data_IF_060227952164
#
_entry.id   IF_060227952164
#
_cell.length_a   1.000
_cell.length_b   1.000
_cell.length_c   1.000
_cell.angle_alpha   90.00
_cell.angle_beta   90.00
_cell.angle_gamma   90.00
#
_symmetry.space_group_name_H-M   'P 1'
#
loop_
_entity.id
_entity.type
_entity.pdbx_description
1 polymer ?
#
# COMPACT_ATOMS: atom_id res chain seq x y z
N UNK A 1 -2.51 20.64 -2.55
CA UNK A 1 -2.77 22.00 -1.78
C UNK A 1 -3.04 21.18 0.11
N UNK A 2 -3.05 22.16 0.67
CA UNK A 2 -3.06 22.16 2.26
C UNK A 2 -4.87 21.63 2.15
N UNK A 3 -4.55 21.23 3.95
CA UNK A 3 -5.70 21.15 4.76
C UNK A 3 -6.67 22.45 5.16
N UNK A 4 -7.64 22.27 4.93
CA UNK A 4 -8.11 23.86 5.49
C UNK A 4 -9.87 23.91 5.87
N UNK A 5 -9.94 24.02 7.35
CA UNK A 5 -11.10 24.14 7.53
C UNK A 5 -12.13 25.19 6.95
N UNK A 6 -13.30 24.34 6.10
CA UNK A 6 -14.25 24.64 5.58
C UNK A 6 -15.90 25.41 6.43
N UNK A 7 -15.84 23.95 7.19
CA UNK A 7 -17.11 24.68 8.29
C UNK A 7 -16.16 24.38 9.61
N UNK A 8 -16.72 24.49 10.89
CA UNK A 8 -16.31 24.45 12.18
C UNK A 8 -16.38 22.64 12.19
N UNK A 9 -15.10 21.95 12.04
CA UNK A 9 -14.54 20.42 12.60
C UNK A 9 -14.48 19.72 10.85
N UNK A 10 -14.52 20.59 10.56
CA UNK A 10 -14.66 19.75 8.39
C UNK A 10 -13.56 20.37 7.73
N UNK A 11 -12.54 19.42 7.72
CA UNK A 11 -11.52 19.77 7.15
C UNK A 11 -11.69 19.20 6.04
N UNK A 12 -10.40 20.08 4.62
CA UNK A 12 -10.93 19.64 3.22
C UNK A 12 -9.59 19.89 2.56
N UNK A 13 -8.99 19.07 1.42
CA UNK A 13 -7.97 19.38 0.60
C UNK A 13 -8.31 18.86 -0.45
N UNK A 14 -7.55 19.57 -1.36
CA UNK A 14 -7.81 18.24 -3.11
C UNK A 14 -7.16 16.88 -2.95
N UNK A 15 -7.73 15.95 -3.57
CA UNK A 15 -6.79 14.64 -3.64
C UNK A 15 -5.11 15.48 -4.78
N UNK A 16 -4.54 14.71 -4.10
CA UNK A 16 -2.95 14.88 -4.42
C UNK A 16 -3.02 14.13 -5.59
N UNK A 17 -1.83 14.51 -7.22
CA UNK A 17 -1.76 13.32 -8.23
C UNK A 17 -1.45 12.58 -8.02
N UNK A 18 -0.92 11.81 -7.26
CA UNK A 18 -0.51 10.92 -6.65
C UNK A 18 -1.57 9.89 -6.03
N UNK A 19 -1.89 10.31 -5.31
CA UNK A 19 -3.37 9.69 -4.77
C UNK A 19 -3.96 9.26 -5.85
N UNK A 20 -4.29 10.81 -6.84
CA UNK A 20 -5.55 10.44 -7.76
C UNK A 20 -5.43 9.41 -8.92
N UNK A 21 -4.06 8.85 -9.12
CA UNK A 21 -3.99 7.94 -9.80
C UNK A 21 -4.09 6.84 -9.23
N UNK A 22 -3.67 6.52 -7.79
CA UNK A 22 -3.89 5.22 -7.41
C UNK A 22 -5.77 4.98 -6.83
N UNK A 23 -6.07 6.13 -6.88
CA UNK A 23 -7.75 5.85 -6.64
C UNK A 23 -8.39 5.77 -7.77
N UNK A 24 -8.17 6.47 -9.35
CA UNK A 24 -8.76 6.20 -10.35
C UNK A 24 -8.67 4.55 -10.53
N UNK A 25 -6.87 3.69 -10.01
CA UNK A 25 -6.88 2.32 -10.27
C UNK A 25 -7.94 1.20 -9.39
N UNK A 26 -8.00 2.13 -8.17
CA UNK A 26 -8.57 1.13 -6.92
C UNK A 26 -10.24 1.23 -7.50
N UNK A 27 -10.77 2.38 -8.28
CA UNK A 27 -12.18 2.59 -8.22
C UNK A 27 -12.43 1.94 -9.70
N UNK A 28 -11.66 1.65 -10.29
CA UNK A 28 -11.93 0.64 -11.78
C UNK A 28 -12.23 -0.85 -11.45
N UNK A 29 -11.74 -0.80 -9.94
CA UNK A 29 -12.48 -2.64 -9.86
C UNK A 29 -13.83 -2.33 -9.25
N UNK A 30 -14.58 -1.42 -8.83
CA UNK A 30 -15.68 -0.90 -7.99
C UNK A 30 -16.89 -2.12 -9.00
N UNK A 31 -16.58 -1.12 -10.04
CA UNK A 31 -17.90 -2.09 -11.37
C UNK A 31 -17.78 -3.51 -11.34
N UNK A 32 -16.47 -4.07 -10.71
CA UNK A 32 -16.72 -5.64 -10.72
C UNK A 32 -16.62 -5.90 -9.64
N UNK A 33 -17.30 -5.32 -8.44
CA UNK A 33 -17.70 -5.70 -7.03
C UNK A 33 -16.28 -5.89 -6.07
N UNK A 34 -15.18 -5.03 -6.66
CA UNK A 34 -13.63 -5.72 -5.81
C UNK A 34 -12.74 -4.45 -6.01
N UNK A 35 -11.96 -4.49 -4.38
CA UNK A 35 -11.13 -3.73 -4.17
C UNK A 35 -9.50 -4.04 -4.58
N UNK A 36 -9.74 -3.13 -6.25
CA UNK A 36 -8.34 -3.74 -6.87
C UNK A 36 -6.88 -3.08 -6.28
N UNK A 37 -7.06 -2.05 -5.15
CA UNK A 37 -6.02 -1.54 -5.04
C UNK A 37 -6.03 -1.05 -3.68
N UNK A 38 -6.50 -1.86 -2.52
CA UNK A 38 -6.65 -1.92 -1.43
C UNK A 38 -5.19 -2.21 -1.11
N UNK A 39 -4.61 -1.96 0.46
CA UNK A 39 -3.69 -2.57 1.24
C UNK A 39 -4.05 -2.96 2.89
N UNK A 40 -3.76 -3.93 2.61
CA UNK A 40 -3.66 -5.00 4.65
C UNK A 40 -2.28 -5.24 4.90
N UNK A 41 -2.69 -4.85 6.07
CA UNK A 41 -1.67 -5.40 7.31
C UNK A 41 -1.94 -5.81 7.87
N UNK A 42 -1.38 -6.97 8.54
CA UNK A 42 -1.84 -7.66 8.92
C UNK A 42 -0.54 -8.66 9.96
N UNK A 43 -0.96 -8.49 11.77
CA UNK A 43 0.04 -9.46 12.88
C UNK A 43 -1.12 -10.28 13.52
N UNK A 44 0.14 -10.88 13.36
CA UNK A 44 -0.47 -12.55 14.13
C UNK A 44 0.12 -12.27 15.68
N UNK A 45 -0.41 -12.66 16.86
CA UNK A 45 -0.10 -12.15 18.27
C UNK A 45 -0.69 -13.35 19.16
N UNK A 46 0.33 -12.85 20.56
CA UNK A 46 -0.20 -13.85 21.89
C UNK A 46 -0.47 -12.79 22.50
N UNK A 47 -1.47 -12.97 23.71
CA UNK A 47 -1.82 -11.96 24.50
C UNK A 47 -2.14 -12.91 26.19
N UNK A 48 -1.73 -12.82 27.07
CA UNK A 48 -1.83 -13.15 28.13
C UNK A 48 -2.83 -12.14 28.75
N UNK A 49 -3.86 -11.55 27.92
CA UNK A 49 -4.88 -10.42 28.65
C UNK A 49 -6.18 -11.97 28.26
N UNK A 50 -7.40 -11.57 28.83
CA UNK A 50 -8.66 -12.54 27.97
C UNK A 50 -9.33 -11.41 27.33
N UNK A 51 -9.68 -12.41 26.23
CA UNK A 51 -10.67 -11.76 24.84
C UNK A 51 -10.95 -10.39 24.79
N UNK A 52 -12.39 -11.19 26.00
CA UNK A 52 -13.10 -9.25 25.70
C UNK A 52 -12.67 -8.26 26.43
N UNK A 53 -11.72 -8.32 27.63
CA UNK A 53 -10.59 -6.72 27.65
C UNK A 53 -9.79 -6.64 26.61
N UNK A 54 -9.09 -7.22 25.74
CA UNK A 54 -8.34 -7.40 25.15
C UNK A 54 -9.04 -6.32 23.88
N UNK A 55 -10.59 -7.11 23.17
CA UNK A 55 -11.26 -6.74 22.09
C UNK A 55 -11.97 -5.52 22.43
N UNK A 56 -11.70 -5.27 23.68
CA UNK A 56 -12.52 -3.73 24.25
C UNK A 56 -11.37 -2.37 23.96
N UNK A 57 -9.72 -2.91 24.46
CA UNK A 57 -8.22 -2.54 24.32
C UNK A 57 -8.27 -2.30 22.78
N UNK A 58 -7.98 -3.04 22.31
CA UNK A 58 -7.87 -2.74 20.57
C UNK A 58 -8.88 -2.07 19.88
N UNK A 59 -10.05 -2.08 20.26
CA UNK A 59 -11.15 -0.76 19.56
C UNK A 59 -11.09 0.45 20.52
N UNK A 60 -10.60 0.69 21.28
CA UNK A 60 -10.10 1.80 22.01
C UNK A 60 -8.66 2.41 21.36
N UNK A 61 -7.89 1.26 21.24
CA UNK A 61 -6.51 1.94 20.62
C UNK A 61 -6.71 2.02 18.92
N UNK A 62 -7.69 1.62 18.40
CA UNK A 62 -8.52 2.07 17.19
C UNK A 62 -9.19 3.58 16.80
N UNK A 63 -9.24 4.06 18.14
CA UNK A 63 -10.46 5.49 18.40
C UNK A 63 -8.85 6.33 18.55
N UNK A 64 -7.69 5.77 19.16
CA UNK A 64 -6.39 6.64 19.58
C UNK A 64 -5.65 6.53 17.93
N UNK A 65 -5.64 5.59 17.54
CA UNK A 65 -4.84 5.19 15.98
C UNK A 65 -5.84 6.34 15.16
N UNK A 66 -7.22 6.89 15.34
CA UNK A 66 -7.72 7.81 14.47
C UNK A 66 -7.11 8.89 15.14
N UNK A 67 -7.15 9.06 16.76
CA UNK A 67 -6.77 10.37 16.87
C UNK A 67 -5.29 11.02 16.31
N UNK A 68 -4.06 10.27 16.51
CA UNK A 68 -2.88 9.94 16.39
C UNK A 68 -2.38 10.34 14.44
N UNK A 69 -3.16 9.44 14.02
CA UNK A 69 -3.08 9.52 12.44
C UNK A 69 -4.79 9.62 11.64
N UNK A 70 -5.15 11.13 11.64
CA UNK A 70 -7.06 11.36 11.08
C UNK A 70 -6.93 11.07 10.09
N UNK A 71 -6.01 10.99 9.05
CA UNK A 71 -5.78 10.73 7.59
C UNK A 71 -6.73 9.25 7.45
N UNK A 72 -6.25 8.31 8.31
CA UNK A 72 -6.90 7.39 7.80
C UNK A 72 -8.48 7.27 8.41
N UNK A 73 -9.25 8.35 8.47
CA UNK A 73 -10.75 8.52 8.73
C UNK A 73 -11.32 9.61 7.43
N UNK A 74 -10.03 9.98 6.66
CA UNK A 74 -10.69 10.76 5.68
C UNK A 74 -11.72 9.97 4.51
N UNK A 75 -12.49 10.46 3.75
CA UNK A 75 -13.44 10.04 2.60
C UNK A 75 -12.97 10.49 2.07
N UNK A 76 -13.21 10.51 0.22
CA UNK A 76 -13.42 11.02 -0.68
C UNK A 76 -14.65 11.25 -1.53
N UNK A 77 -14.57 12.49 -2.04
CA UNK A 77 -15.57 13.08 -2.59
C UNK A 77 -15.38 13.88 -4.07
N UNK A 78 -15.41 13.03 -5.03
CA UNK A 78 -14.45 13.43 -5.96
C UNK A 78 -13.22 13.32 -6.34
N UNK A 79 -12.69 14.62 -6.55
CA UNK A 79 -11.26 14.92 -6.28
C UNK A 79 -11.23 15.86 -5.08
N UNK A 80 -11.76 16.10 -4.20
CA UNK A 80 -11.78 16.33 -2.72
C UNK A 80 -11.80 15.04 -1.88
N UNK A 81 -10.97 15.43 -0.88
CA UNK A 81 -10.79 14.82 0.60
C UNK A 81 -11.56 15.44 1.62
N UNK A 82 -12.46 14.91 2.34
CA UNK A 82 -13.00 15.11 3.53
C UNK A 82 -12.44 14.86 5.00
N UNK A 83 -11.89 15.24 6.15
CA UNK A 83 -12.11 15.08 7.29
C UNK A 83 -13.07 15.40 8.45
N UNK A 84 -13.57 15.08 9.10
CA UNK A 84 -14.13 15.63 10.13
C UNK A 84 -14.07 15.23 11.51
N UNK A 85 -13.69 16.21 12.67
CA UNK A 85 -13.57 15.57 14.14
C UNK A 85 -14.71 15.18 14.46
N UNK A 86 -14.68 14.28 14.77
CA UNK A 86 -15.56 13.45 15.41
C UNK A 86 -16.03 13.76 16.84
N UNK A 87 -17.50 14.32 17.08
CA UNK A 87 -18.15 14.45 18.72
C UNK A 87 -18.59 12.94 19.46
N UNK A 88 -18.56 13.06 20.23
CA UNK A 88 -18.72 11.57 20.87
C UNK A 88 -19.61 10.22 20.15
N UNK A 89 -20.82 11.04 19.61
CA UNK A 89 -21.57 10.34 19.20
C UNK A 89 -21.48 9.63 17.57
N UNK A 90 -20.32 11.06 16.53
CA UNK A 90 -19.59 10.05 15.17
C UNK A 90 -18.27 9.52 15.41
N UNK A 91 -17.83 9.22 16.55
CA UNK A 91 -16.99 8.34 17.11
C UNK A 91 -17.26 7.27 17.25
N UNK A 92 -18.18 7.08 17.97
CA UNK A 92 -18.66 5.21 18.69
C UNK A 92 -19.72 5.00 16.94
N UNK A 93 -20.14 5.89 16.38
CA UNK A 93 -20.40 5.18 15.11
C UNK A 93 -19.36 4.78 13.76
N UNK A 94 -18.23 5.53 13.94
CA UNK A 94 -17.56 5.15 13.29
C UNK A 94 -16.44 3.88 13.74
N UNK A 95 -16.61 3.57 15.01
CA UNK A 95 -15.85 2.44 15.37
C UNK A 95 -17.12 1.61 15.28
N UNK A 96 -18.15 1.78 15.89
CA UNK A 96 -19.03 0.01 15.10
C UNK A 96 -18.60 0.56 13.51
N UNK A 97 -18.83 1.22 12.46
CA UNK A 97 -18.78 0.68 11.36
C UNK A 97 -17.25 0.47 10.92
N UNK A 98 -16.32 0.88 11.99
CA UNK A 98 -14.79 0.19 11.28
C UNK A 98 -13.94 -0.65 11.98
N UNK A 99 -14.46 -1.06 13.31
CA UNK A 99 -14.00 -2.10 14.01
C UNK A 99 -14.78 -3.03 14.39
N UNK A 100 -13.96 -4.63 13.88
CA UNK A 100 -15.01 -5.82 13.75
C UNK A 100 -14.33 -6.90 15.04
N UNK A 101 -14.87 -7.20 15.30
CA UNK A 101 -14.63 -8.59 16.03
C UNK A 101 -15.33 -10.08 15.48
N UNK A 102 -14.32 -10.98 14.79
CA UNK A 102 -14.83 -12.45 14.25
C UNK A 102 -14.41 -13.14 15.03
N UNK A 103 -14.89 -14.14 15.60
CA UNK A 103 -15.32 -15.15 16.15
C UNK A 103 -15.69 -16.15 15.36
N UNK A 104 -15.06 -17.37 15.69
CA UNK A 104 -14.72 -18.52 15.00
C UNK A 104 -13.27 -18.97 14.66
N UNK A 105 -13.43 -20.07 13.93
CA UNK A 105 -12.19 -20.18 13.10
C UNK A 105 -11.47 -19.89 11.67
N UNK A 106 -11.41 -18.70 11.64
CA UNK A 106 -11.30 -17.97 10.80
C UNK A 106 -10.08 -17.24 10.39
N UNK A 107 -9.00 -17.34 9.11
CA UNK A 107 -8.08 -17.54 8.98
C UNK A 107 -7.87 -15.94 8.78
N UNK A 108 -6.82 -15.35 8.55
CA UNK A 108 -6.48 -13.96 7.66
C UNK A 108 -6.55 -14.16 6.08
N UNK A 109 -5.71 -14.93 5.66
CA UNK A 109 -6.57 -15.49 4.35
C UNK A 109 -7.58 -15.72 3.63
N UNK A 110 -8.55 -15.99 4.74
CA UNK A 110 -10.11 -16.13 4.90
C UNK A 110 -10.24 -14.92 4.52
N UNK A 111 -10.44 -14.18 5.45
CA UNK A 111 -10.89 -12.90 5.71
C UNK A 111 -10.80 -12.24 4.43
N UNK A 112 -9.14 -12.19 3.90
CA UNK A 112 -8.62 -10.80 3.01
C UNK A 112 -8.87 -11.22 1.78
N UNK A 113 -9.64 -13.04 1.42
CA UNK A 113 -10.03 -13.05 0.10
C UNK A 113 -11.84 -12.66 -0.17
N UNK A 114 -12.24 -12.29 1.24
CA UNK A 114 -13.63 -12.60 1.28
C UNK A 114 -14.13 -10.74 1.74
N UNK A 115 -12.98 -9.78 1.91
CA UNK A 115 -13.36 -8.41 2.30
C UNK A 115 -14.13 -7.66 1.17
N UNK A 116 -15.42 -7.22 1.01
CA UNK A 116 -15.93 -6.40 -0.08
C UNK A 116 -15.26 -5.11 -0.25
N UNK A 117 -15.36 -4.21 -1.20
CA UNK A 117 -14.51 -2.66 -1.42
C UNK A 117 -14.83 -2.06 0.10
N UNK A 118 -14.64 -1.37 0.64
CA UNK A 118 -14.47 -0.29 1.87
C UNK A 118 -14.65 0.94 1.42
N UNK A 119 -15.39 2.06 2.23
CA UNK A 119 -14.61 3.06 1.46
C UNK A 119 -14.13 4.00 2.89
N UNK A 120 -14.17 3.19 4.03
CA UNK A 120 -13.42 3.84 4.57
C UNK A 120 -12.21 2.39 5.56
N UNK A 121 -11.00 3.18 6.41
CA UNK A 121 -10.36 2.21 6.71
C UNK A 121 -11.10 1.29 7.60
N UNK A 122 -10.73 0.18 8.03
CA UNK A 122 -10.67 -1.16 8.54
C UNK A 122 -10.28 -1.99 9.82
N UNK A 123 -10.54 -2.38 10.64
CA UNK A 123 -9.73 -2.90 11.32
C UNK A 123 -10.61 -4.29 11.89
N UNK A 124 -10.24 -5.37 12.09
CA UNK A 124 -10.56 -6.86 12.04
C UNK A 124 -10.01 -7.34 12.74
N UNK A 125 -10.18 -7.80 14.23
CA UNK A 125 -9.78 -8.30 15.20
C UNK A 125 -10.41 -10.01 15.39
N UNK A 126 -9.55 -10.86 14.81
CA UNK A 126 -9.90 -12.34 14.44
C UNK A 126 -9.16 -13.31 16.72
N UNK A 127 -10.40 -13.42 17.32
CA UNK A 127 -10.12 -13.42 18.31
C UNK A 127 -9.45 -14.95 18.93
N UNK A 128 -10.32 -16.07 17.88
CA UNK A 128 -9.73 -17.36 18.06
C UNK A 128 -7.85 -17.44 17.52
N UNK A 129 -7.66 -16.60 16.52
CA UNK A 129 -6.65 -16.75 15.87
C UNK A 129 -5.34 -15.94 16.44
N UNK A 130 -5.80 -14.54 17.31
CA UNK A 130 -4.70 -13.42 17.89
C UNK A 130 -4.49 -12.97 16.79
N UNK A 131 -5.21 -12.61 16.11
CA UNK A 131 -4.49 -11.67 14.91
C UNK A 131 -5.46 -10.40 14.36
N UNK A 132 -4.95 -9.46 14.27
CA UNK A 132 -5.19 -8.10 13.59
C UNK A 132 -5.18 -7.64 12.26
N UNK A 133 -6.45 -7.44 11.69
CA UNK A 133 -5.58 -6.86 10.20
C UNK A 133 -6.48 -5.35 10.18
N UNK A 134 -5.96 -4.83 9.57
CA UNK A 134 -5.54 -3.32 8.94
C UNK A 134 -6.03 -3.30 7.21
N UNK A 135 -7.12 -2.65 6.94
CA UNK A 135 -7.48 -3.10 5.70
C UNK A 135 -7.96 -1.39 5.18
N UNK A 136 -6.97 -0.61 4.02
CA UNK A 136 -7.83 0.74 3.91
C UNK A 136 -7.48 0.78 2.33
N UNK A 137 -8.28 1.56 2.07
CA UNK A 137 -7.91 1.87 0.20
C UNK A 137 -6.39 2.53 0.50
N UNK A 138 -5.56 2.07 -0.88
CA UNK A 138 -4.23 2.78 -0.89
C UNK A 138 -3.72 3.55 -1.23
N UNK A 139 -5.22 4.64 -1.72
CA UNK A 139 -4.55 5.97 -1.60
C UNK A 139 -3.89 6.78 -0.05
N UNK A 140 -4.89 6.04 0.61
CA UNK A 140 -4.33 6.79 2.27
C UNK A 140 -3.30 6.59 2.91
N UNK A 141 -2.73 5.56 2.38
CA UNK A 141 -1.13 4.83 2.38
C UNK A 141 -0.73 3.93 1.99
N UNK A 142 0.53 3.50 2.02
CA UNK A 142 1.89 3.21 1.84
C UNK A 142 2.14 1.73 2.34
N UNK A 143 2.72 1.23 1.82
CA UNK A 143 2.98 -0.35 2.45
C UNK A 143 4.25 0.15 3.95
N UNK A 144 4.65 0.85 3.71
CA UNK A 144 5.45 1.59 5.23
C UNK A 144 4.91 2.17 5.94
N UNK A 145 3.40 2.97 5.48
CA UNK A 145 2.87 3.44 6.28
C UNK A 145 1.85 2.53 7.15
N UNK A 146 1.83 1.63 5.99
CA UNK A 146 0.72 0.39 6.81
C UNK A 146 1.10 -0.04 8.20
N UNK A 147 2.36 -0.91 7.95
CA UNK A 147 3.13 -0.98 9.12
C UNK A 147 3.47 -0.39 10.28
N UNK A 148 3.71 0.66 10.30
CA UNK A 148 3.69 2.07 10.63
C UNK A 148 2.64 2.33 11.77
N UNK A 149 1.10 2.41 11.04
CA UNK A 149 -0.11 2.35 11.42
C UNK A 149 -0.32 0.45 12.44
N UNK A 150 0.34 -0.12 11.90
CA UNK A 150 -0.22 -1.57 12.65
C UNK A 150 0.84 -1.31 14.10
N UNK A 151 1.99 -0.88 14.05
CA UNK A 151 2.46 -0.60 15.41
C UNK A 151 2.26 0.54 16.03
N UNK A 152 1.63 1.67 15.32
CA UNK A 152 0.89 2.60 16.57
C UNK A 152 -0.33 1.77 16.95
N UNK A 153 -1.21 0.92 16.28
CA UNK A 153 -2.39 0.31 17.17
C UNK A 153 -2.16 -0.23 17.99
N UNK A 154 -0.65 -1.27 18.00
CA UNK A 154 -0.46 -2.01 19.19
C UNK A 154 0.18 -1.56 20.45
N UNK A 155 0.70 0.07 19.86
CA UNK A 155 1.04 0.87 20.72
C UNK A 155 0.01 1.58 22.16
N UNK A 156 -1.23 2.13 21.05
CA UNK A 156 -1.83 2.70 21.85
C UNK A 156 -3.14 1.13 22.58
N UNK A 157 -3.13 -0.03 21.91
CA UNK A 157 -4.08 -1.20 22.81
C UNK A 157 -3.43 -1.25 23.78
N UNK A 158 -1.85 -1.55 23.86
CA UNK A 158 -1.15 -1.27 25.35
C UNK A 158 -1.22 -0.57 26.35
N UNK A 159 -1.31 0.77 25.80
CA UNK A 159 -1.71 2.04 26.81
C UNK A 159 -3.02 1.82 27.41
N UNK A 160 -3.69 1.35 26.89
CA UNK A 160 -5.28 1.47 27.19
C UNK A 160 -5.32 0.09 27.84
N UNK A 161 -4.49 -0.89 27.71
CA UNK A 161 -4.35 -2.05 28.87
C UNK A 161 -3.60 -1.76 30.05
N UNK A 162 -3.15 -1.05 29.97
CA UNK A 162 -2.61 -0.29 31.65
C UNK A 162 -2.88 0.69 31.92
N UNK A 163 -3.30 1.78 31.61
CA UNK A 163 -3.86 2.75 31.90
C UNK A 163 -5.33 3.30 32.24
N UNK A 164 -5.57 3.92 32.89
CA UNK A 164 -7.03 4.09 32.77
C UNK A 164 -7.67 4.76 31.77
N UNK A 165 -8.64 4.73 30.88
CA UNK A 165 -9.27 5.45 30.07
C UNK A 165 -9.04 6.70 29.59
N UNK A 166 -8.50 7.20 29.36
CA UNK A 166 -7.90 8.96 29.07
C UNK A 166 -8.72 9.53 28.08
N UNK A 167 -9.66 10.48 28.16
CA UNK A 167 -10.39 11.60 27.07
C UNK A 167 -9.30 11.99 25.87
N UNK A 168 -8.89 11.43 24.46
CA UNK A 168 -8.60 12.50 23.80
C UNK A 168 -9.14 14.05 23.33
N UNK A 169 -7.99 14.63 23.21
CA UNK A 169 -8.67 15.97 22.99
C UNK A 169 -8.99 16.35 21.37
N UNK A 170 -10.19 15.80 20.90
CA UNK A 170 -10.79 15.53 19.71
C UNK A 170 -11.04 17.25 19.14
N UNK A 171 -10.44 17.57 18.21
CA UNK A 171 -9.97 18.99 17.57
C UNK A 171 -8.72 19.15 17.06
N UNK A 172 -7.66 18.57 18.23
CA UNK A 172 -6.42 18.86 18.06
C UNK A 172 -5.77 17.89 17.31
N UNK A 173 -6.11 17.29 17.05
CA UNK A 173 -5.75 15.98 15.92
C UNK A 173 -5.55 16.73 14.43
N UNK A 174 -5.95 17.89 14.33
CA UNK A 174 -6.08 18.48 12.66
C UNK A 174 -5.27 18.48 11.76
N UNK A 175 -4.00 18.98 12.91
CA UNK A 175 -2.27 19.46 12.31
C UNK A 175 -1.58 18.39 12.63
N UNK A 176 -2.20 16.88 12.54
CA UNK A 176 -1.63 15.61 12.18
C UNK A 176 -2.23 15.06 10.82
N UNK A 177 -3.09 16.15 10.35
CA UNK A 177 -3.68 15.51 9.11
C UNK A 177 -2.61 15.78 7.93
N UNK A 178 -2.34 14.27 7.20
CA UNK A 178 -1.20 14.35 6.08
C UNK A 178 -1.63 15.08 5.00
N UNK A 179 -0.63 16.02 4.15
CA UNK A 179 -0.86 16.34 3.38
C UNK A 179 -0.15 15.62 1.83
N UNK A 180 -0.57 15.62 0.90
CA UNK A 180 -0.23 14.97 -0.43
C UNK A 180 1.21 14.92 -0.84
N UNK A 181 1.97 14.15 -1.37
CA UNK A 181 3.36 14.18 -1.70
C UNK A 181 3.68 15.11 -2.05
N UNK A 182 3.09 15.71 -3.38
CA UNK A 182 3.32 16.88 -3.97
C UNK A 182 3.72 18.15 -3.28
N UNK A 183 2.85 18.29 -1.85
CA UNK A 183 2.97 19.55 -0.51
C UNK A 183 4.41 19.03 0.35
N UNK A 184 4.28 17.45 0.12
CA UNK A 184 4.82 16.95 1.24
C UNK A 184 6.40 17.38 1.15
N UNK A 185 6.54 17.22 -0.38
CA UNK A 185 7.49 17.66 -1.13
C UNK A 185 8.00 18.75 -1.55
N UNK A 186 7.50 19.43 -1.05
CA UNK A 186 7.25 21.11 -2.07
C UNK A 186 7.47 21.80 -3.35
N UNK A 187 6.96 20.57 -3.86
CA UNK A 187 7.03 21.05 -5.18
C UNK A 187 6.29 22.06 -5.61
N UNK A 188 6.44 23.11 -6.93
CA UNK A 188 5.46 23.79 -7.28
C UNK A 188 4.56 24.06 -7.65
N UNK A 189 3.26 24.48 -7.04
CA UNK A 189 2.05 24.00 -7.71
C UNK A 189 2.00 24.47 -8.94
N UNK A 190 2.24 25.28 -9.86
CA UNK A 190 2.46 25.42 -11.54
C UNK A 190 3.76 24.71 -11.80
N UNK A 191 2.90 23.87 -12.63
CA UNK A 191 4.08 23.02 -13.44
C UNK A 191 5.19 23.69 -14.65
N UNK A 192 6.47 23.71 -14.15
CA UNK A 192 7.36 24.41 -14.63
C UNK A 192 7.86 22.88 -15.77
N UNK A 193 8.57 23.32 -16.98
CA UNK A 193 8.98 22.76 -18.25
C UNK A 193 9.81 21.27 -17.79
N UNK A 194 10.39 21.58 -16.69
CA UNK A 194 11.70 20.35 -15.70
C UNK A 194 10.31 19.36 -15.32
N UNK A 195 9.75 20.09 -14.79
CA UNK A 195 8.27 19.01 -14.66
C UNK A 195 7.43 18.39 -15.46
N UNK A 196 7.17 18.77 -16.40
CA UNK A 196 6.64 18.26 -17.57
C UNK A 196 7.58 17.12 -18.01
N UNK A 197 8.65 17.37 -18.86
CA UNK A 197 9.42 16.41 -19.16
C UNK A 197 9.64 15.53 -18.57
N UNK A 198 9.74 15.68 -17.20
CA UNK A 198 10.30 14.35 -15.42
C UNK A 198 9.18 13.47 -15.76
N UNK A 199 7.74 14.14 -15.71
CA UNK A 199 6.57 13.75 -16.06
C UNK A 199 6.42 12.80 -17.20
N UNK A 200 6.54 13.60 -18.49
CA UNK A 200 6.46 12.35 -19.61
C UNK A 200 7.38 11.54 -19.73
N UNK A 201 8.82 11.98 -19.10
CA UNK A 201 9.58 10.19 -19.13
C UNK A 201 8.82 9.63 -18.18
N UNK A 202 8.97 9.37 -17.14
CA UNK A 202 8.39 8.75 -16.18
C UNK A 202 6.97 8.00 -16.54
N UNK A 203 5.96 8.46 -17.08
CA UNK A 203 4.72 8.19 -17.68
C UNK A 203 5.09 7.36 -18.92
N UNK A 204 5.51 7.72 -19.69
CA UNK A 204 6.30 6.67 -20.88
C UNK A 204 6.38 5.37 -20.62
N UNK A 205 6.65 5.23 -19.57
CA UNK A 205 7.50 3.91 -18.96
C UNK A 205 6.31 2.56 -18.94
N UNK A 206 4.67 3.20 -18.82
CA UNK A 206 3.50 2.76 -18.77
C UNK A 206 3.79 2.09 -20.24
N UNK A 207 4.56 2.65 -21.30
CA UNK A 207 3.95 1.77 -22.46
C UNK A 207 5.06 0.82 -22.22
N UNK A 208 5.79 0.55 -21.45
CA UNK A 208 6.67 -0.86 -21.59
C UNK A 208 5.45 -1.97 -21.28
N UNK A 209 4.30 -1.76 -20.49
CA UNK A 209 3.40 -2.57 -20.33
C UNK A 209 2.64 -3.44 -21.76
N UNK A 210 2.06 -2.69 -22.83
CA UNK A 210 2.25 -2.86 -24.21
C UNK A 210 3.18 -4.03 -24.51
N UNK A 211 2.93 -4.60 -25.03
CA UNK A 211 3.37 -6.73 -25.39
C UNK A 211 4.69 -7.00 -25.04
N UNK A 212 4.22 -6.78 -23.09
CA UNK A 212 5.01 -7.37 -21.92
C UNK A 212 4.66 -8.99 -22.15
N UNK A 213 5.20 -9.85 -21.55
CA UNK A 213 5.25 -11.31 -21.59
C UNK A 213 3.86 -11.13 -20.49
N UNK A 214 2.71 -11.65 -21.11
CA UNK A 214 1.52 -12.28 -20.13
C UNK A 214 2.26 -14.05 -20.18
N UNK A 215 1.34 -14.30 -18.96
CA UNK A 215 0.95 -15.90 -18.79
C UNK A 215 -0.33 -16.45 -19.14
N UNK A 216 0.45 -17.11 -20.44
CA UNK A 216 -1.23 -17.42 -21.69
C UNK A 216 -1.06 -19.02 -21.92
N UNK A 217 -0.35 -19.57 -21.06
CA UNK A 217 -0.83 -21.28 -20.77
C UNK A 217 -1.36 -21.15 -19.90
N UNK A 218 -2.68 -22.45 -19.63
CA UNK A 218 -3.28 -22.31 -18.58
C UNK A 218 -2.89 -23.18 -17.77
N UNK A 219 -2.08 -23.00 -16.26
CA UNK A 219 -1.58 -23.61 -15.23
C UNK A 219 -2.22 -24.83 -15.02
N UNK A 220 -1.61 -25.67 -15.79
CA UNK A 220 -2.15 -26.86 -15.65
C UNK A 220 -2.83 -27.33 -14.11
N UNK A 221 -3.65 -26.51 -14.13
CA UNK A 221 -4.33 -27.33 -12.61
C UNK A 221 -5.32 -28.22 -12.36
N UNK A 222 -4.49 -29.06 -13.19
CA UNK A 222 -5.66 -30.42 -12.56
C UNK A 222 -6.93 -30.00 -13.06
N UNK A 223 -7.64 -31.21 -13.49
CA UNK A 223 -9.39 -31.74 -14.29
C UNK A 223 -10.21 -31.12 -12.22
N UNK A 224 -9.37 -30.81 -11.31
CA UNK A 224 -10.47 -30.70 -10.11
C UNK A 224 -10.49 -28.86 -10.15
N UNK A 225 -9.87 -28.39 -10.66
CA UNK A 225 -10.64 -26.91 -11.01
C UNK A 225 -11.24 -26.54 -12.18
N UNK A 226 -12.67 -27.18 -12.07
CA UNK A 226 -13.73 -26.08 -12.69
C UNK A 226 -13.21 -24.92 -12.88
N UNK A 227 -13.21 -24.24 -13.93
CA UNK A 227 -12.59 -23.29 -14.95
C UNK A 227 -13.30 -22.06 -13.83
N UNK A 228 -12.00 -21.76 -13.10
CA UNK A 228 -12.54 -20.63 -12.13
C UNK A 228 -12.37 -19.23 -12.42
N UNK A 229 -14.16 -19.32 -12.59
CA UNK A 229 -14.66 -18.25 -12.87
C UNK A 229 -14.31 -16.57 -12.33
N UNK A 230 -14.10 -15.96 -12.86
CA UNK A 230 -13.14 -14.55 -12.52
C UNK A 230 -14.14 -13.79 -11.44
N UNK A 231 -14.95 -14.45 -10.82
CA UNK A 231 -15.58 -14.32 -9.42
C UNK A 231 -14.81 -14.57 -8.39
N UNK A 232 -14.02 -15.60 -7.93
CA UNK A 232 -12.94 -15.83 -6.93
C UNK A 232 -12.29 -14.47 -6.56
N UNK A 233 -12.91 -14.13 -5.26
CA UNK A 233 -11.63 -13.65 -4.06
C UNK A 233 -10.25 -14.41 -4.08
N UNK A 234 -9.75 -12.18 -3.93
CA UNK A 234 -8.13 -12.38 -3.77
C UNK A 234 -7.31 -13.67 -3.24
N UNK A 235 -6.70 -14.42 -3.49
CA UNK A 235 -5.63 -15.21 -2.55
C UNK A 235 -4.06 -14.69 -2.56
N UNK A 236 -3.65 -14.87 -1.28
CA UNK A 236 -2.23 -14.41 -0.86
C UNK A 236 -1.11 -16.05 -0.72
N UNK A 237 -1.17 -16.70 -1.45
CA UNK A 237 -0.08 -17.58 -1.61
C UNK A 237 1.15 -17.40 -1.22
N UNK A 238 1.54 -17.57 -0.02
CA UNK A 238 3.03 -17.27 0.83
C UNK A 238 3.74 -18.54 0.50
N UNK A 239 4.98 -18.31 0.71
CA UNK A 239 6.34 -18.73 0.22
C UNK A 239 7.28 -18.56 1.52
N UNK A 240 7.29 -19.21 2.87
CA UNK A 240 7.96 -18.98 3.60
C UNK A 240 9.57 -19.38 3.98
N UNK A 241 10.30 -19.08 3.73
CA UNK A 241 11.88 -19.29 3.89
C UNK A 241 12.44 -19.37 5.11
N UNK A 242 13.02 -20.31 5.62
CA UNK A 242 13.63 -20.29 6.97
C UNK A 242 14.50 -18.80 7.27
N UNK A 243 15.11 -18.63 8.74
CA UNK A 243 15.98 -17.77 8.96
C UNK A 243 17.53 -18.08 8.07
N UNK A 244 18.26 -19.15 8.09
CA UNK A 244 18.82 -19.64 7.52
C UNK A 244 18.69 -19.50 5.89
N UNK A 245 18.14 -20.09 5.46
CA UNK A 245 17.94 -19.66 3.72
C UNK A 245 17.33 -18.28 3.53
N UNK A 246 16.99 -17.56 4.31
CA UNK A 246 17.05 -16.32 4.09
C UNK A 246 18.60 -15.37 4.03
N UNK A 247 19.31 -15.69 5.44
CA UNK A 247 20.49 -15.50 5.04
C UNK A 247 21.47 -16.25 4.08
N UNK A 248 21.29 -17.34 3.94
CA UNK A 248 22.05 -18.04 2.43
C UNK A 248 21.92 -17.16 1.29
N UNK A 249 20.29 -16.83 0.87
CA UNK A 249 19.97 -16.06 0.29
C UNK A 249 20.84 -14.90 -0.10
N UNK A 250 20.88 -13.82 0.97
CA UNK A 250 21.19 -12.70 1.34
C UNK A 250 22.66 -12.66 0.46
N UNK A 251 23.68 -13.80 1.26
CA UNK A 251 24.61 -13.47 1.61
C UNK A 251 25.46 -13.86 -0.26
N UNK A 252 24.18 -14.96 -0.90
CA UNK A 252 24.77 -15.23 -2.31
C UNK A 252 24.48 -13.61 -3.29
N UNK A 253 23.49 -13.19 -2.62
CA UNK A 253 23.49 -12.02 -3.18
C UNK A 253 24.29 -11.22 -2.99
N UNK A 254 25.04 -10.75 -1.81
CA UNK A 254 25.85 -9.92 -1.57
C UNK A 254 27.27 -10.12 -2.21
N UNK A 255 27.53 -11.77 -2.08
CA UNK A 255 29.04 -12.11 -2.87
C UNK A 255 28.80 -11.71 -4.55
N UNK A 256 27.80 -11.89 -5.14
CA UNK A 256 27.69 -11.25 -6.50
C UNK A 256 27.38 -9.94 -6.82
N UNK A 257 27.57 -9.19 -5.60
CA UNK A 257 27.35 -7.05 -5.72
C UNK A 257 26.00 -7.01 -6.08
N UNK A 258 25.20 -8.19 -5.48
CA UNK A 258 23.75 -8.12 -6.32
C UNK A 258 22.79 -7.71 -4.33
N UNK A 259 21.77 -6.75 -4.87
CA UNK A 259 20.63 -6.67 -3.49
C UNK A 259 19.42 -7.57 -4.09
N UNK A 260 19.46 -8.03 -3.07
CA UNK A 260 18.19 -8.80 -2.46
C UNK A 260 16.99 -8.57 -3.85
N UNK A 261 16.70 -7.49 -4.17
CA UNK A 261 15.10 -6.69 -4.70
C UNK A 261 15.50 -7.46 -6.21
N UNK A 262 16.98 -6.67 -6.62
CA UNK A 262 17.35 -7.32 -8.37
C UNK A 262 17.30 -8.46 -8.43
N UNK A 263 17.77 -9.11 -7.70
CA UNK A 263 17.63 -10.97 -7.68
C UNK A 263 16.80 -11.25 -7.85
N UNK A 264 15.17 -10.67 -6.91
CA UNK A 264 14.18 -11.05 -6.67
C UNK A 264 13.31 -10.80 -8.33
N UNK A 265 13.62 -9.62 -8.91
CA UNK A 265 13.04 -9.07 -9.87
C UNK A 265 13.48 -10.17 -11.13
N UNK A 266 14.86 -10.51 -11.29
CA UNK A 266 15.72 -11.20 -12.23
C UNK A 266 14.54 -12.40 -12.02
N UNK A 267 14.82 -13.01 -10.95
CA UNK A 267 13.69 -14.54 -10.48
C UNK A 267 12.54 -14.76 -11.05
N UNK A 268 11.95 -13.54 -10.56
CA UNK A 268 10.34 -13.44 -11.47
C UNK A 268 10.08 -13.65 -12.46
N UNK A 269 10.87 -12.69 -13.45
CA UNK A 269 10.81 -12.68 -14.65
C UNK A 269 11.63 -14.34 -15.41
N UNK A 270 12.76 -15.13 -14.98
CA UNK A 270 12.42 -16.15 -15.41
C UNK A 270 11.81 -17.37 -14.89
N UNK A 271 11.27 -17.10 -14.17
CA UNK A 271 10.19 -18.04 -13.90
C UNK A 271 8.69 -18.07 -14.67
N UNK A 272 8.67 -16.66 -14.91
CA UNK A 272 7.18 -15.79 -16.07
C UNK A 272 7.86 -16.32 -17.40
N UNK A 273 9.22 -16.58 -17.79
CA UNK A 273 9.63 -17.11 -19.06
C UNK A 273 9.70 -18.56 -18.83
N UNK A 274 9.89 -19.19 -17.69
CA UNK A 274 10.03 -20.44 -17.65
C UNK A 274 8.05 -21.38 -17.66
N UNK A 275 7.58 -20.31 -17.16
CA UNK A 275 5.96 -20.80 -17.10
C UNK A 275 5.30 -21.08 -18.40
N UNK A 276 5.96 -19.81 -19.31
CA UNK A 276 5.26 -19.73 -20.62
C UNK A 276 5.87 -20.47 -21.69
N UNK A 277 6.85 -21.03 -21.34
CA UNK A 277 8.18 -22.10 -22.16
C UNK A 277 8.45 -20.88 -23.42
N UNK A 278 8.96 -22.15 -24.87
CA UNK A 278 9.95 -22.29 -25.64
C UNK A 278 8.95 -20.96 -26.62
N UNK A 279 7.65 -20.83 -26.37
CA UNK A 279 7.03 -19.27 -26.46
C UNK A 279 7.29 -17.99 -26.29
N UNK A 280 8.14 -18.15 -25.22
CA UNK A 280 8.63 -16.67 -24.15
C UNK A 280 10.23 -16.24 -24.87
N UNK A 281 10.73 -17.11 -25.33
CA UNK A 281 12.10 -16.98 -25.85
C UNK A 281 11.91 -16.17 -27.49
N UNK A 282 11.65 -15.14 -27.46
CA UNK A 282 11.58 -14.37 -28.94
C UNK A 282 11.79 -12.78 -28.54
N UNK A 283 12.83 -12.52 -29.30
CA UNK A 283 13.29 -11.32 -29.06
C UNK A 283 12.27 -9.86 -29.44
N UNK A 284 11.19 -10.38 -29.88
CA UNK A 284 10.40 -9.23 -29.70
C UNK A 284 9.06 -8.90 -28.80
N UNK A 285 9.67 -10.12 -27.43
CA UNK A 285 8.86 -10.64 -26.29
C UNK A 285 9.63 -10.09 -25.07
N UNK A 286 9.10 -8.80 -24.39
CA UNK A 286 10.08 -8.59 -22.93
C UNK A 286 9.39 -8.74 -21.65
N UNK A 287 9.73 -8.89 -20.48
CA UNK A 287 9.57 -9.02 -19.55
C UNK A 287 9.42 -7.79 -18.45
N UNK A 288 8.12 -7.24 -18.30
CA UNK A 288 8.18 -5.87 -17.79
C UNK A 288 7.71 -5.96 -16.03
N UNK A 289 8.33 -5.12 -15.45
CA UNK A 289 8.45 -4.92 -13.54
C UNK A 289 8.10 -3.83 -13.30
N UNK A 290 7.48 -3.42 -12.49
CA UNK A 290 7.01 -1.88 -11.58
C UNK A 290 8.21 -2.04 -10.56
N UNK A 291 9.40 -1.33 -10.65
CA UNK A 291 10.07 -0.48 -9.89
C UNK A 291 9.18 -0.03 -8.88
N UNK A 292 9.08 0.07 -7.63
CA UNK A 292 8.89 1.16 -6.45
C UNK A 292 9.75 1.42 -5.62
N UNK A 293 9.66 2.62 -5.20
CA UNK A 293 10.30 3.63 -4.55
C UNK A 293 9.61 3.99 -3.24
N UNK A 294 9.95 4.10 -2.07
CA UNK A 294 9.63 5.22 -1.33
C UNK A 294 10.38 6.19 -1.23
N UNK A 295 9.81 7.63 -1.02
CA UNK A 295 10.06 8.61 -0.81
C UNK A 295 9.95 9.13 0.31
N UNK A 296 9.87 8.60 1.43
CA UNK A 296 9.94 8.77 2.48
C UNK A 296 11.56 9.65 2.93
N UNK A 297 12.74 9.03 2.26
CA UNK A 297 13.80 9.69 3.27
C UNK A 297 14.17 11.01 2.24
N UNK A 298 12.96 11.42 1.03
CA UNK A 298 13.19 12.60 0.51
C UNK A 298 12.13 13.72 1.21
N UNK A 299 11.54 13.16 2.46
CA UNK A 299 10.47 14.26 2.95
C UNK A 299 10.94 14.43 4.45
N UNK A 300 10.53 15.91 4.50
CA UNK A 300 11.04 16.40 5.64
C UNK A 300 10.33 16.05 7.33
N UNK A 301 10.92 16.05 8.13
CA UNK A 301 9.84 15.96 9.21
C UNK A 301 8.69 16.32 9.45
N UNK A 302 7.56 15.85 10.06
CA UNK A 302 7.60 14.75 10.28
C UNK A 302 6.89 13.56 9.66
N UNK A 303 6.71 13.81 8.39
CA UNK A 303 6.41 12.77 7.40
C UNK A 303 6.78 11.50 6.61
N UNK A 304 8.82 11.87 7.31
CA UNK A 304 9.29 10.53 6.32
C UNK A 304 8.93 9.72 7.73
N UNK A 305 8.59 9.92 8.57
CA UNK A 305 8.81 8.58 10.17
C UNK A 305 6.83 8.34 9.90
N UNK A 306 6.52 7.59 11.40
CA UNK A 306 5.60 7.30 11.75
C UNK A 306 4.33 8.21 11.83
N UNK A 307 4.67 10.07 12.02
CA UNK A 307 3.62 10.93 11.81
C UNK A 307 3.20 10.66 10.29
N UNK A 308 4.32 10.16 9.40
CA UNK A 308 3.65 10.27 7.89
C UNK A 308 2.83 8.95 7.32
N UNK A 309 2.51 8.01 8.63
CA UNK A 309 2.28 6.69 7.93
C UNK A 309 0.66 6.65 7.38
N UNK A 310 -0.08 7.60 7.80
CA UNK A 310 -1.56 7.62 6.30
C UNK A 310 -1.06 8.32 5.86
N UNK A 311 -0.31 8.57 5.14
CA UNK A 311 -0.12 8.87 3.56
C UNK A 311 0.91 8.06 2.27
N UNK A 312 0.03 8.86 1.25
CA UNK A 312 0.72 7.79 0.06
C UNK A 312 2.34 8.35 -0.33
N UNK A 313 3.40 7.57 0.29
CA UNK A 313 4.54 8.20 0.21
C UNK A 313 5.40 7.33 -0.60
N UNK A 314 4.77 6.88 -2.18
CA UNK A 314 5.64 6.46 -2.87
C UNK A 314 5.60 6.65 -4.31
N UNK A 315 6.76 6.58 -5.31
CA UNK A 315 6.73 6.47 -6.34
C UNK A 315 7.12 5.01 -6.78
N UNK A 316 6.74 5.30 -8.32
CA UNK A 316 6.73 3.86 -9.43
C UNK A 316 7.06 3.92 -10.92
N UNK A 317 8.11 3.29 -11.26
CA UNK A 317 8.23 3.27 -13.17
C UNK A 317 8.26 1.81 -13.74
N UNK A 318 7.97 1.81 -14.73
CA UNK A 318 7.97 0.76 -15.40
C UNK A 318 9.67 0.31 -16.06
N UNK A 319 10.10 -0.91 -15.72
CA UNK A 319 11.07 -1.35 -16.64
C UNK A 319 10.75 -2.39 -17.42
N UNK A 320 11.80 -2.63 -18.59
CA UNK A 320 11.38 -3.80 -19.39
C UNK A 320 13.00 -4.39 -19.64
N UNK A 321 12.80 -6.10 -19.48
CA UNK A 321 14.19 -6.99 -19.94
C UNK A 321 13.74 -7.78 -20.82
N UNK A 322 14.51 -7.79 -22.10
CA UNK A 322 14.15 -8.80 -23.01
C UNK A 322 14.07 -10.47 -22.17
N UNK A 323 13.59 -11.07 -22.60
CA UNK A 323 13.01 -12.46 -22.66
C UNK A 323 14.23 -13.94 -22.37
N UNK A 324 15.28 -12.93 -23.49
CA UNK A 324 16.33 -13.71 -24.26
C UNK A 324 17.38 -13.95 -23.58
N UNK A 325 17.43 -12.67 -22.71
CA UNK A 325 18.50 -12.36 -21.66
C UNK A 325 18.80 -13.04 -20.25
N UNK A 326 20.31 -13.59 -20.18
CA UNK A 326 20.41 -14.07 -18.89
C UNK A 326 20.27 -13.63 -17.14
N UNK A 327 19.79 -14.34 -16.81
CA UNK A 327 19.00 -14.00 -15.31
C UNK A 327 20.38 -13.62 -14.54
N UNK A 328 21.59 -13.36 -15.16
CA UNK A 328 22.78 -12.75 -14.47
C UNK A 328 22.42 -11.02 -14.95
N UNK A 329 22.58 -11.23 -16.45
CA UNK A 329 22.62 -9.62 -16.56
C UNK A 329 21.01 -9.19 -16.73
N UNK A 330 19.83 -9.74 -16.44
CA UNK A 330 18.84 -9.06 -15.46
C UNK A 330 18.56 -8.30 -14.31
N UNK A 331 19.63 -9.19 -13.39
CA UNK A 331 19.60 -9.15 -12.18
C UNK A 331 20.26 -7.82 -12.06
N UNK A 332 21.66 -7.53 -12.68
CA UNK A 332 22.80 -6.59 -12.72
C UNK A 332 21.77 -5.00 -13.47
N UNK A 333 20.91 -5.56 -14.33
CA UNK A 333 19.97 -4.45 -15.13
C UNK A 333 19.42 -3.83 -13.91
N UNK A 334 18.67 -4.50 -13.34
CA UNK A 334 17.91 -3.85 -11.70
C UNK A 334 18.36 -3.67 -11.19
N UNK A 335 19.91 -4.19 -10.70
CA UNK A 335 20.63 -3.38 -9.54
C UNK A 335 21.25 -2.27 -10.07
N UNK A 336 21.34 -1.90 -11.57
CA UNK A 336 21.57 -0.51 -12.26
C UNK A 336 20.55 0.19 -12.20
N UNK A 337 19.43 -0.06 -12.06
CA UNK A 337 17.78 0.97 -12.00
C UNK A 337 17.71 0.87 -10.52
N UNK A 338 17.99 0.52 -9.27
CA UNK A 338 17.82 0.41 -8.09
C UNK A 338 18.88 1.55 -7.55
N UNK A 339 19.87 1.24 -8.58
CA UNK A 339 21.30 1.79 -7.74
C UNK A 339 21.10 3.43 -7.68
N UNK A 340 20.12 3.83 -8.51
CA UNK A 340 19.77 5.13 -8.94
C UNK A 340 18.84 5.63 -7.92
N UNK A 341 18.34 5.01 -7.25
CA UNK A 341 17.07 5.42 -6.34
C UNK A 341 16.23 6.58 -6.95
N UNK A 342 15.47 7.04 -5.87
CA UNK A 342 14.33 8.30 -6.31
C UNK A 342 15.15 9.47 -6.94
N UNK A 343 15.63 9.55 -8.34
CA UNK A 343 16.11 10.73 -8.93
C UNK A 343 15.34 12.10 -8.34
N UNK A 344 16.26 13.30 -9.02
CA UNK A 344 15.62 14.32 -8.75
C UNK A 344 14.06 14.53 -9.63
N UNK A 345 14.09 13.97 -10.71
CA UNK A 345 13.22 14.18 -12.20
C UNK A 345 12.19 13.53 -11.50
N UNK A 346 12.51 11.64 -10.64
CA UNK A 346 11.06 11.04 -10.14
C UNK A 346 10.38 11.70 -9.21
N UNK A 347 11.18 12.14 -8.38
CA UNK A 347 10.04 13.46 -7.63
C UNK A 347 9.41 14.38 -8.14
N UNK A 348 10.47 15.41 -8.92
CA UNK A 348 9.54 16.42 -9.67
C UNK A 348 8.28 15.72 -10.40
N UNK A 349 8.19 14.86 -10.97
CA UNK A 349 7.38 13.97 -11.60
C UNK A 349 5.77 13.66 -10.74
N UNK A 350 6.29 13.91 -9.64
CA UNK A 350 4.80 13.72 -8.71
C UNK A 350 3.99 14.76 -8.80
N UNK A 351 4.10 16.07 -9.54
CA UNK A 351 3.27 17.27 -9.72
C UNK A 351 3.15 16.83 -11.42
N UNK A 352 1.78 16.69 -11.85
CA UNK A 352 1.88 16.95 -13.25
C UNK A 352 0.48 17.94 -13.13
N UNK A 353 0.57 18.29 -14.56
CA UNK A 353 -0.60 18.90 -15.34
C UNK A 353 -1.57 17.97 -15.98
N UNK A 354 -2.78 17.53 -14.80
CA UNK A 354 -3.67 17.22 -15.55
C UNK A 354 -4.46 18.28 -16.30
N UNK A 355 -4.13 18.17 -17.53
CA UNK A 355 -4.59 18.94 -18.55
C UNK A 355 -6.37 19.49 -18.02
N UNK A 356 -6.78 19.78 -17.86
CA UNK A 356 -8.38 20.35 -16.88
C UNK A 356 -8.99 19.84 -18.99
N UNK A 357 -9.58 18.88 -19.05
CA UNK A 357 -9.94 18.15 -20.29
C UNK A 357 -11.71 17.41 -19.90
#
# INVERSE_FOLDING_TARGET
>A
MAWTETEPGLWQRPVGENESMIKMIGDAGQASGKDVWSISATACFTASVEPKPLAQALRDGWAALRFWHPSIATTADGDTLHYRVPDVQQLTHWLDETFTVLQGELTVDHILGTLPPRPLACCYYLEHDGAVILHLSHWRTDGIGAFHLLGALFNATVQHLRDDPYRLPWGDETVRLVPGVEEALKLPTEPTEAIHTATSMYLSTLGFAKGALGITRPLDLGDELEPMAATKATRLPTLSFSPDQTAELLSACSQRGLRFESALHASVTAAACSVEGPTAASDQKHHTTTLRHSLRPHLPAPYHGEAGAAGLYTAGYFVKVPTTQSWLDNALYYESEYAKGPTPELLRSRRWAMAAG
#
